data_IF_690269960044
#
_entry.id   IF_690269960044
#
_cell.length_a   1.000
_cell.length_b   1.000
_cell.length_c   1.000
_cell.angle_alpha   90.00
_cell.angle_beta   90.00
_cell.angle_gamma   90.00
#
_symmetry.space_group_name_H-M   'P 1'
#
loop_
_entity.id
_entity.type
_entity.pdbx_description
1 polymer ?
#
# COMPACT_ATOMS: atom_id res chain seq x y z
N UNK A 1 19.09 -33.12 -35.54
CA UNK A 1 18.30 -33.16 -34.71
C UNK A 1 18.63 -34.89 -33.96
N UNK A 2 18.84 -34.77 -32.49
CA UNK A 2 19.33 -36.10 -31.95
C UNK A 2 17.95 -36.44 -31.24
N UNK A 3 17.65 -37.62 -31.02
CA UNK A 3 16.61 -38.37 -30.95
C UNK A 3 16.80 -38.47 -29.33
N UNK A 4 15.83 -38.28 -28.54
CA UNK A 4 16.34 -38.68 -27.17
C UNK A 4 15.85 -39.85 -26.74
N UNK A 5 16.47 -41.00 -26.69
CA UNK A 5 16.26 -42.45 -26.34
C UNK A 5 15.20 -42.05 -25.12
N UNK A 6 14.34 -42.93 -25.34
CA UNK A 6 13.26 -42.96 -24.40
C UNK A 6 14.04 -43.86 -23.00
N UNK A 7 14.82 -44.20 -22.14
CA UNK A 7 15.62 -44.81 -21.23
C UNK A 7 14.46 -45.33 -20.30
N UNK A 8 14.30 -46.18 -20.14
CA UNK A 8 12.82 -46.60 -18.88
C UNK A 8 13.66 -46.36 -17.55
N UNK A 9 12.34 -45.62 -17.17
CA UNK A 9 12.49 -44.64 -15.96
C UNK A 9 12.79 -46.06 -15.02
N UNK A 10 13.81 -45.63 -14.20
CA UNK A 10 13.98 -46.56 -13.05
C UNK A 10 13.12 -46.67 -11.92
N UNK A 11 12.33 -47.27 -11.05
CA UNK A 11 11.62 -47.41 -9.99
C UNK A 11 12.57 -47.05 -8.53
N UNK A 12 13.28 -46.42 -8.09
CA UNK A 12 13.95 -45.90 -7.11
C UNK A 12 12.85 -46.21 -5.84
N UNK A 13 13.58 -46.78 -4.74
CA UNK A 13 12.48 -47.19 -3.66
C UNK A 13 11.71 -46.59 -2.81
N UNK A 14 11.01 -46.95 -1.65
CA UNK A 14 10.04 -46.06 -1.11
C UNK A 14 10.69 -44.70 -0.71
N UNK A 15 9.91 -43.20 -0.48
CA UNK A 15 10.24 -42.48 0.00
C UNK A 15 10.43 -42.27 1.64
N UNK A 16 10.77 -41.98 2.08
CA UNK A 16 10.86 -41.85 3.71
C UNK A 16 9.98 -40.11 3.70
N UNK A 17 9.01 -40.16 4.86
CA UNK A 17 8.30 -39.39 5.03
C UNK A 17 8.57 -38.88 6.72
N UNK A 18 9.36 -37.74 6.48
CA UNK A 18 9.27 -36.85 8.10
C UNK A 18 8.33 -36.08 8.64
N UNK A 19 7.97 -35.71 9.97
CA UNK A 19 8.02 -36.91 10.94
C UNK A 19 7.54 -38.22 10.74
N UNK A 20 8.41 -39.55 11.13
CA UNK A 20 7.55 -40.10 11.46
C UNK A 20 6.79 -40.41 12.50
N UNK A 21 5.83 -40.14 11.71
CA UNK A 21 4.08 -40.04 12.91
C UNK A 21 3.24 -41.17 12.16
N UNK A 22 2.61 -41.88 12.65
CA UNK A 22 1.61 -42.70 12.52
C UNK A 22 0.18 -42.59 11.25
N UNK A 23 -0.16 -41.36 11.82
CA UNK A 23 -0.76 -40.52 10.34
C UNK A 23 0.11 -40.32 8.67
N UNK A 24 1.40 -40.21 8.74
CA UNK A 24 1.81 -40.10 7.69
C UNK A 24 2.33 -41.05 7.31
N UNK A 25 1.80 -42.70 7.71
CA UNK A 25 1.54 -44.02 7.27
C UNK A 25 0.75 -44.61 6.46
N UNK A 26 -0.70 -43.66 6.97
CA UNK A 26 -1.73 -44.04 6.43
C UNK A 26 -2.16 -45.00 5.45
N UNK A 27 -3.41 -45.78 5.21
CA UNK A 27 -3.21 -47.11 4.18
C UNK A 27 -4.58 -46.06 3.45
N UNK A 28 -5.03 -44.99 3.79
CA UNK A 28 -6.13 -44.03 3.09
C UNK A 28 -5.72 -43.06 1.44
N UNK A 29 -4.52 -43.26 1.88
CA UNK A 29 -4.04 -42.37 0.79
C UNK A 29 -4.78 -42.72 -0.88
N UNK A 30 -5.23 -41.27 -1.44
CA UNK A 30 -5.53 -41.70 -2.78
C UNK A 30 -5.58 -41.18 -4.08
N UNK A 31 -4.42 -39.90 -3.65
CA UNK A 31 -4.37 -39.05 -4.78
C UNK A 31 -2.89 -38.10 -4.45
N UNK A 32 -1.60 -38.09 -5.21
CA UNK A 32 -0.70 -37.08 -5.10
C UNK A 32 -0.09 -36.78 -5.89
N UNK A 33 -0.06 -35.73 -6.60
CA UNK A 33 0.28 -34.03 -7.29
C UNK A 33 1.91 -33.35 -6.59
N UNK A 34 2.43 -33.24 -7.54
CA UNK A 34 3.55 -32.18 -7.29
C UNK A 34 3.46 -31.12 -8.08
N UNK A 35 3.48 -30.17 -7.00
CA UNK A 35 3.67 -28.78 -7.55
C UNK A 35 5.74 -28.34 -8.27
N UNK A 36 5.39 -27.58 -8.73
CA UNK A 36 6.59 -27.23 -9.68
C UNK A 36 7.17 -25.59 -9.00
N UNK A 37 7.45 -26.26 -7.55
CA UNK A 37 7.91 -24.67 -6.82
C UNK A 37 9.66 -25.42 -6.35
N UNK A 38 10.22 -24.50 -5.65
CA UNK A 38 11.87 -24.53 -5.34
C UNK A 38 11.71 -24.11 -4.06
N UNK A 39 12.19 -24.89 -3.34
CA UNK A 39 12.22 -26.67 -3.32
C UNK A 39 10.48 -27.05 -4.06
N UNK A 40 10.74 -28.40 -4.27
CA UNK A 40 9.11 -28.90 -5.30
C UNK A 40 8.83 -29.19 -3.74
N UNK A 41 7.25 -29.05 -3.71
CA UNK A 41 5.72 -29.34 -2.69
C UNK A 41 5.34 -30.51 -3.43
N UNK A 42 5.01 -31.60 -2.71
CA UNK A 42 4.15 -32.94 -2.81
C UNK A 42 2.79 -32.81 -1.97
N UNK A 43 1.76 -32.75 -2.92
CA UNK A 43 0.89 -33.04 -2.13
C UNK A 43 0.16 -34.17 -1.72
N UNK A 44 0.07 -34.70 -0.72
CA UNK A 44 -0.73 -35.97 -1.01
C UNK A 44 -2.18 -36.21 -0.67
N UNK A 45 -3.03 -36.38 -0.74
CA UNK A 45 -4.64 -36.69 -0.74
C UNK A 45 -4.82 -38.11 0.09
N UNK A 46 -6.02 -37.91 0.96
CA UNK A 46 -6.42 -39.23 1.72
C UNK A 46 -8.22 -39.13 1.87
N UNK A 47 -8.32 -40.38 1.38
CA UNK A 47 -9.85 -40.29 1.12
C UNK A 47 -10.68 -39.73 2.41
N UNK A 48 -10.25 -39.37 3.88
CA UNK A 48 -10.76 -38.87 4.74
C UNK A 48 -11.09 -37.40 4.68
N UNK A 49 -10.66 -36.78 3.57
CA UNK A 49 -10.32 -35.29 3.83
C UNK A 49 -9.36 -34.94 4.08
N UNK A 50 -8.24 -35.44 4.34
CA UNK A 50 -6.83 -34.72 5.21
C UNK A 50 -6.15 -34.72 3.98
N UNK A 51 -5.38 -33.81 3.95
CA UNK A 51 -4.17 -32.86 2.79
C UNK A 51 -3.03 -32.81 3.64
N UNK A 52 -1.96 -33.77 3.00
CA UNK A 52 -0.48 -33.50 3.61
C UNK A 52 0.20 -32.65 2.73
N UNK A 53 0.96 -31.49 2.97
CA UNK A 53 1.32 -30.76 2.09
C UNK A 53 3.47 -30.86 2.81
N UNK A 54 4.11 -31.31 1.84
CA UNK A 54 5.59 -31.69 2.72
C UNK A 54 6.51 -31.27 0.81
N UNK A 55 7.70 -31.05 1.53
CA UNK A 55 8.68 -30.75 0.85
C UNK A 55 9.61 -31.93 0.47
N UNK A 56 10.05 -31.91 -0.79
CA UNK A 56 10.97 -32.92 -1.24
C UNK A 56 12.20 -31.86 -0.89
N UNK A 57 12.95 -32.91 0.31
CA UNK A 57 14.76 -32.64 0.08
C UNK A 57 14.89 -33.87 0.36
N UNK A 58 16.51 -33.46 -0.06
CA UNK A 58 17.93 -34.75 0.35
C UNK A 58 17.49 -34.78 1.80
N UNK A 59 17.71 -36.32 1.81
CA UNK A 59 17.56 -36.56 3.51
C UNK A 59 19.06 -35.78 4.04
N UNK A 60 19.38 -35.72 5.28
CA UNK A 60 20.41 -35.16 5.82
C UNK A 60 21.34 -36.38 5.75
N UNK A 61 22.61 -36.16 5.48
CA UNK A 61 23.49 -37.43 5.70
C UNK A 61 23.54 -38.23 6.68
N UNK A 62 23.52 -39.20 7.43
CA UNK A 62 23.56 -39.81 8.68
C UNK A 62 25.03 -40.28 8.60
N UNK A 63 25.27 -39.89 9.81
CA UNK A 63 26.59 -40.54 10.33
C UNK A 63 27.11 -41.99 9.84
N UNK A 64 27.52 -42.49 9.41
CA UNK A 64 27.58 -43.77 8.69
C UNK A 64 27.75 -44.84 9.99
N UNK A 65 26.25 -45.25 10.01
CA UNK A 65 25.81 -46.63 10.91
C UNK A 65 24.72 -47.13 10.63
N UNK A 66 25.42 -48.82 10.05
CA UNK A 66 23.77 -49.75 9.95
C UNK A 66 23.31 -49.27 8.61
N UNK A 67 23.08 -49.88 7.72
CA UNK A 67 22.14 -50.53 6.92
C UNK A 67 21.46 -49.62 5.39
N UNK A 68 22.59 -48.76 4.61
CA UNK A 68 22.42 -48.89 3.53
C UNK A 68 22.53 -50.04 2.33
N UNK A 69 21.48 -51.39 2.59
CA UNK A 69 20.79 -52.22 1.72
C UNK A 69 20.56 -52.79 2.09
N UNK A 70 19.63 -53.53 2.48
CA UNK A 70 18.74 -54.59 2.65
C UNK A 70 18.79 -55.38 1.01
N UNK A 71 19.64 -55.82 1.16
CA UNK A 71 20.10 -57.12 -0.48
C UNK A 71 19.72 -58.18 -0.16
N UNK A 72 18.81 -58.52 0.96
CA UNK A 72 18.55 -59.74 1.26
C UNK A 72 17.30 -60.82 0.25
N UNK A 73 18.07 -61.60 -0.88
CA UNK A 73 17.53 -62.79 -1.45
C UNK A 73 16.46 -62.34 -2.54
N UNK A 74 17.13 -62.59 -3.58
CA UNK A 74 16.41 -63.42 -4.67
C UNK A 74 15.49 -62.59 -5.38
N UNK A 75 15.48 -61.01 -5.44
CA UNK A 75 15.02 -60.34 -5.91
C UNK A 75 15.31 -59.05 -7.28
N UNK A 76 15.25 -59.19 -8.70
CA UNK A 76 15.82 -58.21 -9.75
C UNK A 76 15.74 -57.15 -9.75
N UNK A 77 14.71 -56.50 -7.92
CA UNK A 77 15.16 -54.90 -8.19
C UNK A 77 15.85 -54.76 -7.02
N UNK A 78 16.94 -53.54 -7.20
CA UNK A 78 17.59 -53.06 -6.28
C UNK A 78 16.76 -52.28 -5.42
N UNK A 79 16.94 -52.42 -4.41
CA UNK A 79 15.95 -51.12 -3.40
C UNK A 79 17.06 -50.50 -2.89
N UNK A 80 17.79 -49.22 -3.92
CA UNK A 80 18.27 -47.91 -2.92
C UNK A 80 17.13 -47.36 -2.64
N UNK A 81 17.38 -46.88 -1.27
CA UNK A 81 16.69 -45.99 -0.93
C UNK A 81 17.19 -44.47 -1.52
N UNK A 82 15.95 -43.80 -2.18
CA UNK A 82 16.34 -42.93 -2.16
C UNK A 82 17.43 -41.58 -1.42
N UNK A 83 18.19 -41.19 -1.79
CA UNK A 83 18.45 -39.54 -0.90
C UNK A 83 18.18 -38.70 -0.83
N UNK A 84 16.19 -38.60 -1.15
CA UNK A 84 15.58 -37.34 -1.70
C UNK A 84 14.59 -38.27 0.08
N UNK A 85 14.01 -37.23 0.85
CA UNK A 85 12.72 -37.75 1.49
C UNK A 85 11.77 -36.52 1.34
N UNK A 86 10.39 -36.80 1.93
CA UNK A 86 9.56 -35.74 1.83
C UNK A 86 9.60 -35.42 3.30
N UNK A 87 9.60 -34.26 3.72
CA UNK A 87 9.57 -33.29 4.93
C UNK A 87 7.44 -32.51 5.09
N UNK A 88 6.72 -33.49 5.52
CA UNK A 88 5.63 -33.03 5.73
C UNK A 88 5.59 -31.39 7.39
N UNK A 89 5.09 -30.39 6.20
CA UNK A 89 5.01 -29.12 7.15
C UNK A 89 3.61 -28.66 8.00
N UNK A 90 2.81 -29.32 6.94
CA UNK A 90 1.09 -29.26 7.21
C UNK A 90 0.60 -30.01 7.01
N UNK A 91 -0.48 -30.42 7.68
CA UNK A 91 -1.66 -30.63 7.32
C UNK A 91 -3.21 -30.39 7.37
N UNK A 92 -3.52 -30.26 6.43
CA UNK A 92 -5.29 -29.55 6.16
C UNK A 92 -6.53 -30.55 6.26
N UNK A 93 -7.40 -30.64 6.94
CA UNK A 93 -8.42 -31.33 6.29
C UNK A 93 -9.59 -30.30 6.07
N UNK A 94 -10.00 -31.09 5.30
CA UNK A 94 -11.34 -30.70 4.31
C UNK A 94 -12.66 -31.01 4.61
N UNK A 95 -13.54 -30.18 4.41
CA UNK A 95 -15.14 -30.60 4.88
C UNK A 95 -15.39 -31.65 3.87
N UNK A 96 -16.13 -32.44 3.81
CA UNK A 96 -16.49 -33.62 2.40
C UNK A 96 -17.90 -33.63 2.71
N UNK A 97 -18.36 -32.25 2.18
CA UNK A 97 -20.10 -32.67 1.82
C UNK A 97 -20.65 -31.23 3.44
N UNK A 98 -22.03 -31.33 3.44
CA UNK A 98 -22.06 -30.33 4.40
C UNK A 98 -22.56 -30.75 5.30
N UNK A 99 -22.22 -30.75 6.23
CA UNK A 99 -22.10 -31.71 7.94
C UNK A 99 -23.17 -30.48 8.30
N UNK A 100 -24.68 -30.54 8.95
CA UNK A 100 -25.52 -29.83 9.95
C UNK A 100 -25.00 -29.85 11.39
N UNK A 101 -24.40 -30.75 11.27
CA UNK A 101 -24.20 -31.02 13.20
C UNK A 101 -22.81 -31.95 13.11
N UNK A 102 -22.11 -31.15 14.26
CA UNK A 102 -20.68 -31.74 14.58
C UNK A 102 -20.48 -33.40 15.23
N UNK A 103 -21.89 -33.99 14.92
CA UNK A 103 -22.12 -35.43 15.48
C UNK A 103 -22.29 -36.18 14.30
N UNK A 104 -22.28 -35.33 13.11
CA UNK A 104 -22.75 -36.10 11.81
C UNK A 104 -21.56 -37.44 11.20
N UNK A 105 -21.78 -38.13 10.71
CA UNK A 105 -20.81 -39.27 9.91
C UNK A 105 -19.74 -38.37 8.82
N UNK A 106 -18.93 -38.48 8.93
CA UNK A 106 -17.64 -37.77 7.96
C UNK A 106 -17.67 -38.82 7.02
N UNK A 107 -18.13 -38.48 5.75
CA UNK A 107 -18.42 -39.25 4.42
C UNK A 107 -16.70 -38.96 4.01
N UNK A 108 -16.38 -40.66 3.61
CA UNK A 108 -15.22 -40.89 3.24
C UNK A 108 -15.13 -41.04 1.50
N UNK A 109 -14.33 -40.49 0.76
CA UNK A 109 -14.34 -40.87 -0.74
C UNK A 109 -13.07 -40.30 -1.42
N UNK A 110 -12.48 -40.92 -2.62
CA UNK A 110 -11.81 -40.81 -3.32
C UNK A 110 -11.19 -39.08 -3.61
N UNK A 111 -10.50 -38.38 -3.44
CA UNK A 111 -9.72 -37.51 -3.60
C UNK A 111 -8.84 -37.26 -5.40
N UNK A 112 -9.07 -36.37 -6.06
CA UNK A 112 -8.39 -36.13 -7.45
C UNK A 112 -7.87 -34.72 -7.34
N UNK A 113 -6.52 -34.65 -7.15
CA UNK A 113 -6.15 -33.56 -6.73
C UNK A 113 -5.55 -32.59 -8.82
N UNK A 114 -5.63 -31.66 -8.99
CA UNK A 114 -5.44 -30.85 -10.24
C UNK A 114 -4.58 -29.57 -9.76
N UNK A 115 -3.59 -29.85 -10.69
CA UNK A 115 -2.80 -28.22 -10.67
C UNK A 115 -3.02 -27.43 -11.42
N UNK A 116 -3.24 -26.10 -10.72
CA UNK A 116 -3.57 -24.83 -11.51
C UNK A 116 -2.08 -24.73 -12.43
N UNK A 117 -2.53 -24.55 -13.45
CA UNK A 117 -1.31 -23.99 -14.75
C UNK A 117 -1.23 -22.51 -14.54
N UNK A 118 -2.31 -21.57 -14.13
CA UNK A 118 -1.81 -20.42 -14.14
C UNK A 118 -1.54 -19.73 -12.79
N UNK A 119 -1.08 -20.41 -11.75
CA UNK A 119 -1.24 -20.12 -10.73
C UNK A 119 -0.20 -21.23 -9.99
N UNK A 120 1.16 -20.90 -9.22
CA UNK A 120 1.66 -22.21 -8.53
C UNK A 120 1.36 -22.18 -6.70
N UNK A 121 0.69 -21.03 -6.61
CA UNK A 121 0.14 -20.72 -5.12
C UNK A 121 -1.49 -21.81 -5.09
N UNK A 122 -1.81 -22.25 -5.83
CA UNK A 122 -3.21 -22.62 -5.70
C UNK A 122 -3.28 -23.81 -6.50
N UNK A 123 -3.85 -25.23 -5.85
CA UNK A 123 -4.54 -26.15 -6.68
C UNK A 123 -6.11 -26.40 -6.20
N UNK A 124 -6.26 -27.51 -7.00
CA UNK A 124 -7.65 -27.60 -6.76
C UNK A 124 -8.05 -29.47 -6.51
N UNK A 125 -8.76 -29.97 -5.49
CA UNK A 125 -9.45 -30.92 -5.06
C UNK A 125 -11.22 -31.80 -5.74
N UNK A 126 -11.18 -32.41 -6.22
CA UNK A 126 -12.29 -32.67 -7.31
C UNK A 126 -12.45 -34.04 -6.32
N UNK A 127 -13.79 -34.17 -5.50
CA UNK A 127 -14.07 -35.01 -4.79
C UNK A 127 -15.62 -35.63 -5.05
N UNK A 128 -16.59 -36.52 -4.49
CA UNK A 128 -17.51 -36.92 -5.11
C UNK A 128 -18.64 -35.76 -3.92
N UNK A 129 -18.52 -35.59 -3.30
CA UNK A 129 -19.06 -34.66 -2.61
C UNK A 129 -19.03 -33.06 -3.12
N UNK A 130 -18.18 -32.62 -3.94
CA UNK A 130 -17.92 -30.98 -4.51
C UNK A 130 -16.06 -31.13 -4.86
N UNK A 131 -16.32 -29.96 -5.34
CA UNK A 131 -14.97 -29.41 -5.59
C UNK A 131 -14.22 -28.26 -4.27
N UNK A 132 -12.79 -28.03 -4.02
CA UNK A 132 -11.95 -26.91 -3.00
C UNK A 132 -11.26 -26.76 -3.98
N UNK A 133 -11.08 -25.75 -3.46
CA UNK A 133 -9.51 -25.18 -3.77
C UNK A 133 -8.69 -24.69 -2.47
N UNK A 134 -7.54 -25.00 -2.93
CA UNK A 134 -6.63 -25.00 -1.70
C UNK A 134 -5.60 -23.85 -1.79
N UNK A 135 -5.12 -22.71 -1.39
CA UNK A 135 -4.10 -21.59 -1.33
C UNK A 135 -2.82 -22.04 -0.44
N UNK A 136 -1.92 -22.25 -0.86
CA UNK A 136 -0.68 -22.36 0.08
C UNK A 136 0.36 -20.97 -0.07
N UNK A 137 -0.02 -19.83 0.57
CA UNK A 137 0.63 -18.91 0.60
C UNK A 137 2.34 -19.26 1.08
N UNK A 138 2.58 -20.13 1.51
CA UNK A 138 3.72 -20.81 2.31
C UNK A 138 4.90 -20.63 1.31
N UNK A 139 4.57 -21.12 -0.09
CA UNK A 139 5.29 -20.62 -1.25
C UNK A 139 5.83 -19.86 -1.98
N UNK A 140 5.03 -18.16 -1.28
CA UNK A 140 5.82 -17.07 -1.41
C UNK A 140 6.92 -16.71 -0.14
N UNK A 141 6.85 -17.45 0.51
CA UNK A 141 7.60 -17.37 1.68
C UNK A 141 8.64 -18.10 1.14
N UNK A 142 8.72 -19.61 0.78
CA UNK A 142 10.03 -20.38 0.30
C UNK A 142 10.37 -19.26 -1.09
N UNK A 143 10.04 -18.90 -1.77
CA UNK A 143 10.38 -18.35 -2.63
C UNK A 143 11.47 -17.66 -2.82
N UNK A 144 10.43 -16.44 -1.16
CA UNK A 144 10.98 -15.11 -0.98
C UNK A 144 12.54 -15.52 -0.64
N UNK A 145 12.50 -16.36 0.49
CA UNK A 145 13.50 -17.29 0.94
C UNK A 145 15.49 -17.40 0.06
N UNK A 146 14.19 -18.79 -1.15
CA UNK A 146 15.60 -19.21 -2.02
C UNK A 146 16.38 -17.62 -3.04
N UNK A 147 15.66 -16.42 -2.97
CA UNK A 147 15.74 -15.53 -3.64
C UNK A 147 16.60 -14.29 -2.70
N UNK A 148 16.50 -14.53 -1.35
CA UNK A 148 17.67 -13.68 0.07
C UNK A 148 18.64 -13.71 -0.65
N UNK A 149 19.28 -13.33 -0.14
CA UNK A 149 21.23 -12.74 0.38
C UNK A 149 20.92 -13.42 1.58
N UNK A 150 22.44 -14.30 1.19
CA UNK A 150 23.17 -14.71 2.55
C UNK A 150 22.91 -13.93 3.87
N UNK A 151 23.63 -12.92 4.35
CA UNK A 151 23.50 -11.79 5.30
C UNK A 151 22.08 -11.47 5.44
N UNK A 152 20.91 -11.87 4.55
CA UNK A 152 19.14 -11.66 5.01
C UNK A 152 18.67 -12.94 4.86
N UNK A 153 18.77 -14.18 5.01
CA UNK A 153 18.42 -15.53 5.52
C UNK A 153 17.65 -15.77 6.75
N UNK A 154 18.16 -15.23 8.01
CA UNK A 154 17.68 -15.37 8.73
C UNK A 154 16.51 -14.51 9.13
N UNK A 155 16.10 -13.56 8.59
CA UNK A 155 15.04 -12.35 8.68
C UNK A 155 13.80 -13.18 7.52
N UNK A 156 14.19 -14.05 6.65
CA UNK A 156 13.14 -14.71 5.80
C UNK A 156 13.14 -15.89 5.76
N UNK A 157 13.79 -16.58 6.64
CA UNK A 157 13.07 -17.94 7.10
C UNK A 157 11.84 -17.95 7.95
N UNK A 158 10.92 -18.98 7.08
CA UNK A 158 9.48 -18.87 6.99
C UNK A 158 8.99 -19.24 8.88
N UNK A 159 9.33 -18.04 9.86
CA UNK A 159 9.21 -18.01 11.30
C UNK A 159 7.88 -17.77 11.58
N UNK A 160 7.03 -17.69 10.91
CA UNK A 160 5.11 -17.64 11.12
C UNK A 160 5.18 -18.07 9.98
N UNK A 161 4.52 -19.96 9.44
CA UNK A 161 4.04 -20.53 8.44
C UNK A 161 2.43 -20.09 8.15
N UNK A 162 2.69 -19.10 7.15
CA UNK A 162 1.00 -18.30 6.99
C UNK A 162 0.02 -19.54 6.84
N UNK A 163 -0.73 -20.50 7.13
CA UNK A 163 -1.67 -21.14 6.98
C UNK A 163 -2.04 -21.76 5.69
N UNK A 164 -2.32 -22.73 4.85
CA UNK A 164 -2.90 -22.88 3.92
C UNK A 164 -4.65 -22.64 4.26
N UNK A 165 -4.94 -22.39 3.26
CA UNK A 165 -6.62 -21.89 2.87
C UNK A 165 -7.09 -22.79 1.80
N UNK A 166 -8.63 -23.40 2.95
CA UNK A 166 -9.70 -24.12 1.93
C UNK A 166 -10.54 -23.07 1.59
N UNK A 167 -10.90 -23.31 0.14
CA UNK A 167 -11.87 -22.75 0.11
C UNK A 167 -13.01 -24.04 -0.79
N UNK A 168 -14.42 -24.22 -0.11
CA UNK A 168 -14.98 -24.83 -0.55
C UNK A 168 -15.75 -24.46 -1.69
N UNK A 169 -15.89 -24.57 -2.74
CA UNK A 169 -16.33 -23.88 -3.85
C UNK A 169 -17.74 -24.42 -4.49
N UNK A 170 -17.90 -25.94 -4.93
CA UNK A 170 -18.97 -26.17 -4.75
C UNK A 170 -19.37 -27.61 -3.86
N UNK A 171 -20.55 -27.92 -3.57
CA UNK A 171 -20.98 -28.53 -2.76
C UNK A 171 -22.09 -29.39 -4.02
N UNK A 172 -22.08 -30.66 -3.51
CA UNK A 172 -23.01 -31.64 -4.34
C UNK A 172 -23.52 -32.42 -3.40
N UNK A 173 -23.11 -32.32 -2.39
CA UNK A 173 -23.59 -33.35 -1.45
C UNK A 173 -23.66 -32.62 0.16
N UNK A 174 -25.23 -33.52 0.32
CA UNK A 174 -25.26 -32.99 1.98
C UNK A 174 -25.80 -33.91 3.03
N UNK A 175 -25.59 -34.02 4.15
CA UNK A 175 -26.35 -35.25 5.19
C UNK A 175 -28.04 -35.73 4.89
N UNK A 176 -28.44 -35.05 4.21
CA UNK A 176 -29.42 -35.84 3.52
C UNK A 176 -29.11 -36.60 2.10
N UNK A 177 -28.22 -36.72 1.61
CA UNK A 177 -28.02 -37.32 0.35
C UNK A 177 -27.59 -38.72 1.00
N UNK A 178 -28.13 -39.79 0.27
CA UNK A 178 -27.84 -41.26 0.98
C UNK A 178 -26.13 -41.90 0.70
N UNK A 179 -26.29 -42.43 1.91
CA UNK A 179 -24.77 -42.91 2.09
C UNK A 179 -24.13 -43.26 0.91
N UNK A 180 -25.14 -44.29 0.08
CA UNK A 180 -24.79 -44.77 -1.56
C UNK A 180 -24.94 -43.54 -2.61
N UNK A 181 -25.73 -43.02 -2.36
CA UNK A 181 -25.85 -42.00 -3.91
C UNK A 181 -24.54 -41.01 -3.76
N UNK A 182 -23.73 -41.73 -4.89
CA UNK A 182 -22.49 -40.76 -5.11
C UNK A 182 -23.07 -39.44 -6.69
N UNK A 183 -22.48 -38.30 -5.91
CA UNK A 183 -22.88 -37.29 -6.77
C UNK A 183 -21.34 -36.53 -7.43
N UNK A 184 -20.43 -37.27 -7.95
CA UNK A 184 -19.95 -36.70 -8.65
C UNK A 184 -19.12 -35.50 -9.77
N UNK A 185 -18.39 -35.21 -9.43
CA UNK A 185 -18.28 -33.94 -10.54
C UNK A 185 -17.22 -35.11 -11.60
N UNK A 186 -18.22 -34.96 -12.60
CA UNK A 186 -17.55 -35.79 -14.01
C UNK A 186 -17.04 -35.34 -14.28
N UNK A 187 -16.47 -34.08 -15.04
CA UNK A 187 -15.57 -33.15 -15.83
C UNK A 187 -15.15 -32.19 -14.97
N UNK A 188 -14.12 -31.36 -15.24
CA UNK A 188 -13.42 -30.43 -14.49
C UNK A 188 -12.62 -29.73 -15.30
N UNK A 189 -12.24 -28.35 -15.76
CA UNK A 189 -11.45 -27.63 -16.56
C UNK A 189 -11.48 -25.74 -15.90
N UNK A 190 -10.25 -25.40 -15.76
CA UNK A 190 -9.85 -24.13 -15.90
C UNK A 190 -9.77 -23.41 -17.34
N UNK A 191 -10.89 -22.15 -17.17
CA UNK A 191 -10.62 -21.42 -18.49
C UNK A 191 -9.75 -20.34 -17.71
N UNK A 192 -8.41 -20.09 -18.41
CA UNK A 192 -7.83 -18.65 -18.14
C UNK A 192 -7.91 -17.90 -19.39
N UNK A 193 -8.87 -16.96 -18.82
CA UNK A 193 -8.83 -15.36 -19.52
C UNK A 193 -9.60 -14.45 -18.86
N UNK A 194 -8.30 -13.36 -18.61
CA UNK A 194 -8.07 -12.34 -17.61
C UNK A 194 -8.54 -12.81 -16.28
N UNK A 195 -9.38 -13.86 -15.71
CA UNK A 195 -9.89 -14.20 -14.35
C UNK A 195 -10.25 -16.02 -15.01
N UNK A 196 -9.60 -16.45 -14.01
CA UNK A 196 -9.75 -18.04 -14.38
C UNK A 196 -10.82 -18.06 -13.75
N UNK A 197 -11.96 -18.84 -14.74
CA UNK A 197 -13.28 -19.26 -14.48
C UNK A 197 -12.59 -20.72 -14.48
N UNK A 198 -13.57 -21.13 -13.53
CA UNK A 198 -13.53 -22.71 -13.48
C UNK A 198 -15.05 -23.29 -13.80
N UNK A 199 -14.88 -24.66 -14.63
CA UNK A 199 -15.88 -24.92 -15.17
C UNK A 199 -16.36 -26.06 -14.71
N UNK A 200 -17.03 -26.99 -14.08
CA UNK A 200 -17.25 -28.07 -14.10
C UNK A 200 -18.55 -28.66 -14.40
N UNK A 201 -18.46 -30.40 -14.48
CA UNK A 201 -19.67 -30.59 -15.26
C UNK A 201 -20.00 -31.67 -14.09
N UNK A 202 -21.16 -31.37 -13.28
CA UNK A 202 -22.03 -32.08 -12.56
C UNK A 202 -22.84 -33.37 -12.61
N UNK A 203 -22.93 -34.51 -11.74
CA UNK A 203 -23.62 -35.40 -12.31
C UNK A 203 -24.77 -35.54 -12.84
N UNK A 204 -25.55 -34.38 -12.29
CA UNK A 204 -26.81 -34.21 -12.95
C UNK A 204 -27.10 -33.62 -14.20
N UNK A 205 -25.62 -33.43 -15.07
CA UNK A 205 -26.07 -33.05 -16.23
C UNK A 205 -25.55 -31.91 -16.13
N UNK A 206 -25.80 -30.65 -15.03
CA UNK A 206 -25.57 -29.54 -14.89
C UNK A 206 -24.30 -28.95 -15.18
N UNK A 207 -23.74 -27.31 -15.86
CA UNK A 207 -23.10 -27.58 -16.20
C UNK A 207 -23.05 -26.08 -14.95
N UNK A 208 -21.56 -26.02 -14.25
CA UNK A 208 -21.21 -24.41 -13.52
C UNK A 208 -20.13 -24.15 -14.08
N UNK A 209 -20.51 -22.54 -13.90
CA UNK A 209 -19.46 -21.43 -14.28
C UNK A 209 -18.88 -21.41 -13.10
N UNK A 210 -18.18 -20.78 -12.49
CA UNK A 210 -18.12 -20.25 -11.31
C UNK A 210 -16.14 -19.53 -11.58
N UNK A 211 -16.41 -18.14 -11.09
CA UNK A 211 -15.36 -17.18 -11.64
C UNK A 211 -14.39 -17.16 -10.57
N UNK A 212 -13.36 -17.70 -10.02
CA UNK A 212 -11.84 -17.39 -9.21
C UNK A 212 -11.32 -16.41 -9.15
N UNK A 213 -11.58 -15.44 -8.27
CA UNK A 213 -10.73 -13.89 -8.85
C UNK A 213 -9.48 -14.76 -7.91
N UNK A 214 -8.43 -14.22 -8.50
CA UNK A 214 -7.01 -14.60 -7.98
C UNK A 214 -6.68 -13.13 -6.65
N UNK A 215 -6.56 -13.45 -5.92
CA UNK A 215 -6.38 -11.90 -4.92
C UNK A 215 -4.99 -11.33 -5.18
N UNK A 216 -4.35 -11.81 -5.99
CA UNK A 216 -3.08 -11.29 -5.77
C UNK A 216 -3.00 -10.54 -7.02
N UNK A 217 -3.77 -10.67 -8.13
CA UNK A 217 -4.28 -9.62 -9.41
C UNK A 217 -4.69 -8.58 -9.18
N UNK A 218 -5.53 -8.21 -8.33
CA UNK A 218 -5.22 -6.68 -7.40
C UNK A 218 -4.28 -6.00 -7.90
N UNK A 219 -4.10 -5.15 -8.29
CA UNK A 219 -3.62 -4.24 -8.57
C UNK A 219 -3.44 -3.39 -7.32
N UNK A 220 -2.38 -3.55 -6.64
CA UNK A 220 -1.77 -2.78 -5.11
C UNK A 220 -1.87 -1.50 -5.83
N UNK A 221 -2.81 -1.30 -5.09
CA UNK A 221 -2.60 0.46 -5.80
C UNK A 221 -1.75 0.92 -4.94
N UNK A 222 -0.47 1.16 -5.50
CA UNK A 222 1.12 1.96 -4.66
C UNK A 222 0.32 3.23 -4.55
N UNK A 223 -0.35 3.32 -3.58
CA UNK A 223 -0.52 4.74 -2.60
C UNK A 223 0.51 5.41 -2.62
N UNK A 224 0.68 6.42 -3.22
CA UNK A 224 1.65 7.34 -3.48
C UNK A 224 1.86 8.44 -2.70
N UNK A 225 2.51 7.93 -1.36
CA UNK A 225 2.41 8.46 0.24
C UNK A 225 2.74 10.09 -0.36
N UNK A 226 1.85 11.06 0.49
CA UNK A 226 1.81 12.31 0.80
C UNK A 226 2.78 12.63 1.71
N UNK A 227 4.27 12.81 1.39
CA UNK A 227 5.47 13.18 2.03
C UNK A 227 4.68 14.48 3.37
N UNK A 228 4.20 13.97 4.15
CA UNK A 228 3.53 14.45 5.53
C UNK A 228 4.33 14.67 6.78
N UNK A 229 5.52 15.45 6.90
CA UNK A 229 6.42 16.04 8.14
C UNK A 229 6.08 15.10 9.24
N UNK A 230 7.37 14.25 9.83
CA UNK A 230 7.67 13.42 11.07
C UNK A 230 6.83 14.07 12.57
N UNK A 231 5.87 13.41 13.03
CA UNK A 231 5.63 13.59 14.14
C UNK A 231 4.58 12.35 14.90
N UNK A 232 5.11 11.36 15.66
CA UNK A 232 4.75 10.55 16.19
C UNK A 232 4.90 8.94 15.42
N UNK A 233 5.78 8.35 15.05
CA UNK A 233 6.12 6.96 14.87
C UNK A 233 5.20 5.96 16.18
N UNK A 234 4.16 5.87 16.01
CA UNK A 234 3.42 4.48 16.34
C UNK A 234 3.13 3.92 15.12
N UNK A 235 3.35 2.72 14.57
CA UNK A 235 2.99 1.55 13.84
C UNK A 235 1.32 0.99 13.95
N UNK A 236 0.40 2.09 13.34
CA UNK A 236 -0.65 1.74 13.52
C UNK A 236 -0.82 1.21 12.06
N UNK A 237 -0.76 0.58 11.88
CA UNK A 237 -1.38 -0.87 10.66
C UNK A 237 -2.41 0.26 9.95
N UNK A 238 -2.25 0.45 8.64
CA UNK A 238 -2.99 1.61 7.84
C UNK A 238 -4.84 1.23 7.88
N UNK A 239 -5.46 1.52 8.48
CA UNK A 239 -7.32 1.61 9.03
C UNK A 239 -7.99 0.70 7.95
N UNK A 240 -7.22 0.22 6.52
CA UNK A 240 -8.41 -0.25 5.60
C UNK A 240 -7.29 -1.92 5.64
N UNK A 241 -6.02 -1.68 6.21
CA UNK A 241 -5.59 -3.08 6.73
C UNK A 241 -6.32 -3.91 7.80
N UNK A 242 -6.09 -2.99 8.54
CA UNK A 242 -7.17 -3.07 9.75
C UNK A 242 -8.12 -3.61 9.65
N UNK A 243 -9.07 -2.93 8.87
CA UNK A 243 -11.10 -3.76 8.43
C UNK A 243 -10.52 -4.37 7.77
N UNK A 244 -9.92 -4.96 6.70
CA UNK A 244 -9.62 -6.49 6.04
C UNK A 244 -9.17 -7.11 6.94
N UNK A 245 -8.38 -7.00 7.92
CA UNK A 245 -8.20 -8.00 8.95
C UNK A 245 -9.41 -8.46 9.76
N UNK A 246 -10.30 -7.54 9.94
CA UNK A 246 -11.14 -7.92 10.89
C UNK A 246 -12.39 -8.25 10.15
N UNK A 247 -12.68 -8.11 8.56
CA UNK A 247 -13.28 -9.07 7.77
C UNK A 247 -12.62 -10.15 7.23
N UNK A 248 -11.65 -10.57 7.49
CA UNK A 248 -11.15 -11.57 7.09
C UNK A 248 -11.69 -13.07 7.75
N UNK A 249 -11.98 -14.64 6.80
CA UNK A 249 -12.41 -15.46 7.88
C UNK A 249 -11.33 -16.23 7.97
N UNK A 250 -11.20 -16.55 9.56
CA UNK A 250 -10.32 -17.96 9.69
C UNK A 250 -10.33 -18.89 9.26
N UNK A 251 -12.25 -19.32 8.45
CA UNK A 251 -12.16 -20.83 8.74
C UNK A 251 -13.39 -21.22 7.97
N UNK A 252 -14.49 -20.46 7.11
CA UNK A 252 -15.53 -20.33 6.30
C UNK A 252 -16.02 -19.83 4.87
N UNK A 253 -15.48 -21.11 4.12
CA UNK A 253 -15.95 -20.57 2.96
C UNK A 253 -17.04 -21.05 2.72
N UNK A 254 -18.45 -19.74 1.76
CA UNK A 254 -19.70 -20.36 1.51
C UNK A 254 -19.21 -20.97 0.12
N UNK A 255 -19.69 -22.68 0.29
CA UNK A 255 -19.58 -23.08 -0.97
C UNK A 255 -21.06 -22.66 -2.13
N UNK A 256 -20.54 -22.57 -3.15
CA UNK A 256 -22.14 -22.76 -4.24
C UNK A 256 -22.86 -24.15 -3.80
N UNK A 257 -23.53 -24.14 -3.25
CA UNK A 257 -24.32 -25.64 -2.90
C UNK A 257 -25.19 -25.77 -3.95
N UNK A 258 -24.87 -26.66 -5.18
CA UNK A 258 -26.00 -27.34 -6.12
C UNK A 258 -26.52 -28.85 -5.52
N UNK A 259 -27.25 -28.41 -5.14
CA UNK A 259 -28.33 -29.91 -4.51
C UNK A 259 -28.78 -30.19 -5.76
N UNK A 260 -28.65 -31.79 -5.78
CA UNK A 260 -28.92 -31.93 -7.40
C UNK A 260 -29.76 -32.66 -7.48
N UNK A 261 -30.82 -32.61 -8.71
CA UNK A 261 -32.25 -32.46 -8.97
C UNK A 261 -33.18 -33.77 -8.67
N UNK A 262 -32.45 -34.80 -8.75
CA UNK A 262 -32.92 -36.45 -8.80
C UNK A 262 -34.20 -36.52 -7.38
N UNK A 263 -33.94 -36.05 -6.56
CA UNK A 263 -34.84 -35.71 -5.57
C UNK A 263 -35.01 -34.45 -5.07
N UNK A 264 -36.01 -33.99 -5.54
CA UNK A 264 -36.89 -32.86 -4.25
C UNK A 264 -36.71 -32.70 -3.13
N UNK A 265 -35.73 -31.80 -2.23
CA UNK A 265 -35.39 -31.96 -0.58
C UNK A 265 -36.86 -31.92 -0.19
N UNK A 266 -37.00 -32.59 1.03
CA UNK A 266 -38.12 -32.33 1.69
C UNK A 266 -38.34 -31.16 2.16
N UNK A 267 -39.68 -30.75 2.18
CA UNK A 267 -39.22 -29.41 3.02
C UNK A 267 -38.82 -28.57 4.25
N UNK A 268 -38.70 -29.83 4.87
CA UNK A 268 -38.23 -29.54 6.16
C UNK A 268 -36.50 -29.40 6.07
N UNK A 269 -35.86 -29.90 5.07
CA UNK A 269 -34.38 -30.17 4.42
C UNK A 269 -34.17 -28.93 4.40
N UNK A 270 -34.80 -28.03 3.12
CA UNK A 270 -34.83 -26.67 2.61
C UNK A 270 -34.99 -25.82 3.95
N UNK A 271 -35.82 -26.14 5.06
CA UNK A 271 -35.86 -25.23 5.84
C UNK A 271 -34.88 -25.20 7.03
N UNK A 272 -34.44 -26.53 7.13
CA UNK A 272 -32.79 -26.91 8.05
C UNK A 272 -31.89 -26.54 7.25
N UNK A 273 -31.55 -26.22 6.26
CA UNK A 273 -30.61 -25.54 5.48
C UNK A 273 -30.38 -24.01 5.26
N UNK A 274 -31.52 -23.54 5.20
CA UNK A 274 -32.23 -22.10 5.75
C UNK A 274 -31.99 -21.44 7.07
N UNK A 275 -32.17 -21.98 7.97
CA UNK A 275 -32.04 -22.04 9.31
C UNK A 275 -30.33 -21.77 9.74
N UNK A 276 -29.47 -22.77 9.15
CA UNK A 276 -28.16 -22.79 8.99
C UNK A 276 -27.88 -21.76 8.39
N UNK A 277 -27.73 -21.44 7.29
CA UNK A 277 -27.43 -20.58 6.57
C UNK A 277 -27.45 -19.11 7.20
N UNK A 278 -28.64 -19.04 7.50
CA UNK A 278 -29.35 -17.70 8.70
C UNK A 278 -28.51 -17.71 10.08
N UNK A 279 -28.04 -18.67 10.49
CA UNK A 279 -27.52 -19.14 11.61
C UNK A 279 -26.24 -18.62 11.69
N UNK A 280 -25.35 -19.21 10.61
CA UNK A 280 -24.10 -18.83 9.82
C UNK A 280 -23.86 -17.17 9.79
N UNK A 281 -24.72 -16.59 9.02
CA UNK A 281 -25.16 -15.21 8.55
C UNK A 281 -25.09 -14.44 9.80
N UNK A 282 -26.23 -14.98 10.92
CA UNK A 282 -25.85 -14.15 11.75
C UNK A 282 -25.11 -14.21 13.43
N UNK A 283 -24.51 -15.14 13.53
CA UNK A 283 -23.56 -15.29 14.34
C UNK A 283 -21.78 -15.03 13.73
N UNK A 284 -21.51 -15.24 12.39
CA UNK A 284 -20.31 -15.03 12.06
C UNK A 284 -19.92 -13.63 11.11
N UNK A 285 -21.25 -13.73 10.67
CA UNK A 285 -20.95 -12.07 9.49
C UNK A 285 -21.59 -11.10 10.07
N UNK A 286 -22.98 -10.81 10.38
CA UNK A 286 -23.06 -9.72 10.83
C UNK A 286 -22.45 -9.34 12.33
N UNK A 287 -22.18 -9.83 13.30
CA UNK A 287 -21.31 -9.68 14.32
C UNK A 287 -20.42 -8.59 13.85
N UNK A 288 -19.23 -9.52 12.60
CA UNK A 288 -18.09 -8.94 12.50
C UNK A 288 -18.72 -7.98 11.55
N UNK A 289 -19.77 -7.72 10.45
CA UNK A 289 -19.95 -6.23 9.61
C UNK A 289 -20.63 -5.10 10.78
N UNK A 290 -21.19 -5.87 12.13
CA UNK A 290 -21.44 -4.44 13.05
C UNK A 290 -19.94 -4.30 13.40
N UNK A 291 -19.31 -4.97 14.01
CA UNK A 291 -17.99 -4.26 14.46
C UNK A 291 -17.19 -3.20 13.84
N UNK A 292 -16.98 -3.99 12.52
CA UNK A 292 -16.83 -3.04 11.64
C UNK A 292 -17.28 -1.32 11.20
N UNK A 293 -18.84 -1.66 11.10
CA UNK A 293 -19.32 -1.03 11.42
C UNK A 293 -19.37 0.39 12.29
N UNK A 294 -19.01 -0.14 13.47
CA UNK A 294 -18.79 0.46 14.92
C UNK A 294 -17.67 1.04 14.75
N UNK A 295 -16.48 0.52 14.47
CA UNK A 295 -15.20 1.24 13.90
C UNK A 295 -15.00 2.23 13.25
N UNK A 296 -15.60 2.03 12.26
CA UNK A 296 -15.90 2.84 11.32
C UNK A 296 -16.44 3.92 11.76
N UNK A 297 -17.81 4.36 12.35
CA UNK A 297 -18.52 4.85 12.87
C UNK A 297 -17.22 6.30 13.73
N UNK A 298 -16.80 5.16 14.81
CA UNK A 298 -16.43 5.57 15.78
C UNK A 298 -15.08 6.74 15.18
N UNK A 299 -14.13 6.47 13.97
CA UNK A 299 -12.95 7.05 13.19
C UNK A 299 -13.61 8.16 12.81
N UNK A 300 -14.91 7.98 12.06
CA UNK A 300 -15.84 8.98 11.28
C UNK A 300 -16.28 10.52 12.37
N UNK A 301 -16.42 10.11 13.28
CA UNK A 301 -16.20 10.61 14.38
C UNK A 301 -15.19 11.20 15.12
N UNK A 302 -13.90 10.66 15.45
CA UNK A 302 -12.55 11.13 15.76
C UNK A 302 -12.37 12.12 14.98
N UNK A 303 -12.29 11.60 13.18
CA UNK A 303 -11.83 12.87 12.52
C UNK A 303 -12.40 13.97 12.62
N UNK A 304 -14.13 13.63 12.92
CA UNK A 304 -14.78 15.18 12.60
C UNK A 304 -14.47 16.24 13.82
N UNK A 305 -14.44 15.49 15.12
CA UNK A 305 -13.97 16.06 16.24
C UNK A 305 -12.46 17.15 16.20
N UNK A 306 -11.66 16.28 15.47
CA UNK A 306 -10.26 16.73 14.75
C UNK A 306 -10.01 17.75 13.81
N UNK A 307 -11.00 17.48 12.58
CA UNK A 307 -11.80 18.58 11.76
C UNK A 307 -12.48 19.92 12.25
N UNK A 308 -13.37 19.83 13.68
CA UNK A 308 -13.70 20.70 13.88
C UNK A 308 -12.52 21.55 15.14
N UNK A 309 -11.91 20.93 15.91
CA UNK A 309 -10.56 21.29 16.48
C UNK A 309 -10.04 22.46 15.51
N UNK A 310 -9.49 21.87 14.28
CA UNK A 310 -8.51 22.71 13.50
C UNK A 310 -9.15 23.76 13.05
N UNK A 311 -10.55 24.00 12.97
CA UNK A 311 -11.30 24.60 12.34
C UNK A 311 -11.28 25.90 13.19
N UNK A 312 -11.53 25.33 14.52
CA UNK A 312 -11.75 26.24 15.93
C UNK A 312 -10.22 27.22 15.76
N UNK A 313 -8.63 26.52 15.36
CA UNK A 313 -7.76 26.54 16.00
C UNK A 313 -7.42 27.90 14.71
N UNK A 314 -7.61 27.42 13.50
CA UNK A 314 -7.60 28.09 12.16
C UNK A 314 -8.24 29.60 12.57
N UNK A 315 -9.62 29.81 13.31
CA UNK A 315 -10.28 31.09 13.70
C UNK A 315 -9.42 31.82 14.49
N UNK A 316 -8.77 31.41 15.37
CA UNK A 316 -7.91 32.15 16.74
C UNK A 316 -6.72 32.65 16.27
N UNK A 317 -6.25 31.58 15.45
CA UNK A 317 -4.98 32.09 14.35
C UNK A 317 -5.68 33.76 13.74
N UNK A 318 -6.67 33.41 12.94
CA UNK A 318 -6.93 34.35 12.11
C UNK A 318 -7.63 35.83 12.93
N UNK A 319 -7.89 35.50 14.13
CA UNK A 319 -7.73 36.28 15.11
C UNK A 319 -6.89 37.17 15.36
N UNK A 320 -5.88 36.51 16.03
CA UNK A 320 -4.34 36.84 16.30
C UNK A 320 -3.63 37.46 15.17
N UNK A 321 -3.96 37.01 14.32
CA UNK A 321 -3.44 38.31 13.03
C UNK A 321 -3.67 39.44 12.68
N UNK A 322 -4.96 39.57 12.67
CA UNK A 322 -5.98 40.57 12.75
C UNK A 322 -5.47 41.37 14.10
N UNK A 323 -5.11 40.83 14.97
CA UNK A 323 -5.32 41.69 16.51
C UNK A 323 -3.66 42.32 16.19
N UNK A 324 -2.52 41.24 15.70
CA UNK A 324 -1.35 41.81 15.21
C UNK A 324 -1.14 42.75 13.74
N UNK A 325 -2.03 42.70 13.16
CA UNK A 325 -1.94 43.91 12.27
C UNK A 325 -2.37 45.19 12.45
N UNK A 326 -3.48 45.34 13.21
CA UNK A 326 -3.99 46.20 13.95
C UNK A 326 -2.85 47.14 15.04
N UNK A 327 -2.21 46.03 15.54
CA UNK A 327 -1.09 46.67 16.41
C UNK A 327 0.26 47.41 15.91
N UNK A 328 0.38 46.56 14.47
CA UNK A 328 1.12 47.27 13.57
C UNK A 328 1.08 48.09 13.03
N UNK A 329 -0.06 48.22 12.76
CA UNK A 329 -0.64 49.40 12.11
C UNK A 329 -0.44 50.96 12.82
N UNK A 330 -1.01 50.66 14.54
CA UNK A 330 -0.94 51.81 15.19
C UNK A 330 0.11 52.41 15.92
N UNK A 331 1.46 50.60 15.35
CA UNK A 331 2.90 50.90 16.23
C UNK A 331 3.14 52.23 14.48
N UNK A 332 3.03 51.66 13.35
CA UNK A 332 3.38 52.57 12.15
C UNK A 332 2.73 54.41 11.97
N UNK A 333 1.53 54.13 12.89
CA UNK A 333 1.46 55.70 13.05
C UNK A 333 1.91 56.47 14.17
N UNK A 334 1.93 55.50 15.50
CA UNK A 334 2.77 56.47 16.18
C UNK A 334 4.06 56.33 15.69
N UNK A 335 4.87 55.80 14.96
CA UNK A 335 6.32 56.39 13.97
C UNK A 335 6.70 57.34 13.30
N UNK A 336 5.25 57.64 12.37
CA UNK A 336 5.32 58.61 11.91
C UNK A 336 4.77 59.99 12.94
N UNK A 337 4.12 60.01 13.53
CA UNK A 337 3.69 61.05 14.47
C UNK A 337 5.21 61.52 14.97
N UNK A 338 6.30 60.20 15.70
CA UNK A 338 7.33 60.76 16.35
C UNK A 338 8.34 61.19 15.05
N UNK A 339 7.97 60.89 13.87
CA UNK A 339 9.08 61.19 13.11
C UNK A 339 9.02 62.95 12.92
N UNK A 340 7.76 62.85 12.29
CA UNK A 340 7.23 64.25 12.04
C UNK A 340 7.71 65.11 13.50
N UNK A 341 7.49 64.91 14.59
CA UNK A 341 7.82 65.70 15.22
C UNK A 341 9.15 66.06 15.84
N UNK A 342 10.13 64.81 15.31
CA UNK A 342 11.54 64.92 15.15
C UNK A 342 12.18 65.78 14.39
N UNK A 343 11.70 65.65 13.13
CA UNK A 343 11.96 66.96 12.08
C UNK A 343 11.21 68.16 12.50
N UNK A 344 10.23 68.27 12.91
CA UNK A 344 10.08 69.92 13.52
C UNK A 344 10.86 70.01 14.42
N UNK A 345 11.41 69.38 15.70
CA UNK A 345 12.45 69.35 16.53
C UNK A 345 13.48 70.20 16.09
N UNK A 346 14.13 68.71 15.00
CA UNK A 346 15.37 69.38 14.23
C UNK A 346 15.56 70.59 13.32
N UNK A 347 14.01 70.92 12.72
CA UNK A 347 14.16 72.01 11.68
C UNK A 347 14.53 73.37 13.41
N UNK A 348 13.45 73.35 14.56
CA UNK A 348 13.36 73.89 15.24
C UNK A 348 15.39 74.32 16.16
N UNK A 349 15.96 73.28 15.85
CA UNK A 349 17.10 73.11 16.40
C UNK A 349 17.89 73.59 15.78
N UNK A 350 17.53 73.68 14.15
CA UNK A 350 18.87 74.25 13.13
C UNK A 350 18.35 75.75 13.00
N UNK A 351 17.23 76.59 13.44
CA UNK A 351 17.14 77.54 13.57
C UNK A 351 17.59 78.13 14.54
N UNK A 352 17.81 77.34 15.97
CA UNK A 352 18.12 78.08 16.84
C UNK A 352 19.78 78.11 16.89
N UNK A 353 20.73 76.65 15.87
CA UNK A 353 21.48 77.10 15.64
C UNK A 353 22.05 78.21 14.70
N UNK A 354 21.19 78.31 13.68
CA UNK A 354 21.37 79.67 13.13
C UNK A 354 21.20 80.98 13.69
N UNK A 355 20.28 81.08 14.50
CA UNK A 355 20.13 82.06 15.58
C UNK A 355 21.66 82.26 16.62
N UNK A 356 22.14 81.53 17.16
CA UNK A 356 23.27 81.32 17.95
C UNK A 356 24.47 81.79 17.17
N UNK A 357 24.83 81.01 15.76
CA UNK A 357 25.63 81.33 14.96
C UNK A 357 25.06 83.03 14.61
N UNK A 358 24.84 83.51 14.62
CA UNK A 358 24.76 84.95 13.96
C UNK A 358 25.34 86.18 14.30
N UNK A 359 26.82 85.58 14.76
CA UNK A 359 27.78 86.19 15.25
C UNK A 359 29.22 86.04 14.48
N UNK A 360 29.32 87.09 14.12
CA UNK A 360 30.47 87.45 12.80
C UNK A 360 31.15 86.25 12.26
N UNK A 361 31.00 86.11 10.95
CA UNK A 361 30.87 85.36 9.89
C UNK A 361 33.30 84.70 9.89
N UNK A 362 32.91 83.70 10.36
CA UNK A 362 34.52 83.03 10.32
C UNK A 362 35.05 82.95 8.81
N UNK A 363 36.10 82.47 8.52
CA UNK A 363 36.88 82.18 7.07
C UNK A 363 36.33 81.24 6.80
N UNK A 364 36.01 80.05 7.33
CA UNK A 364 35.68 78.66 7.11
C UNK A 364 34.02 79.23 6.19
N UNK A 365 33.24 79.60 6.85
CA UNK A 365 31.83 79.85 7.11
C UNK A 365 31.68 80.64 5.45
N UNK A 366 32.28 81.43 5.10
CA UNK A 366 32.54 82.29 4.02
C UNK A 366 32.77 81.17 2.36
N UNK A 367 33.33 80.27 2.89
CA UNK A 367 34.65 79.24 2.25
C UNK A 367 32.82 78.38 1.67
N UNK A 368 32.01 77.97 2.76
CA UNK A 368 30.99 76.92 3.03
C UNK A 368 29.88 78.01 2.38
N UNK A 369 29.90 79.16 2.40
CA UNK A 369 28.51 79.94 2.01
C UNK A 369 28.25 79.88 0.33
N UNK A 370 29.76 80.05 -0.38
CA UNK A 370 30.40 79.98 -1.72
C UNK A 370 30.07 78.53 -2.47
N UNK A 371 30.06 77.51 -1.21
CA UNK A 371 29.60 76.59 -2.15
C UNK A 371 27.94 76.09 -2.21
N UNK A 372 27.79 76.64 -0.94
CA UNK A 372 25.89 76.51 -0.41
C UNK A 372 25.22 77.48 -1.77
N UNK A 373 25.80 78.20 -2.20
CA UNK A 373 25.68 79.03 -3.40
C UNK A 373 25.77 79.05 -4.35
N UNK A 374 26.79 78.12 -4.85
CA UNK A 374 27.19 77.51 -6.29
C UNK A 374 26.20 76.32 -6.20
N UNK A 375 25.70 75.58 -4.77
CA UNK A 375 24.65 74.60 -4.89
C UNK A 375 23.57 74.54 -5.20
N UNK A 376 22.95 76.10 -4.65
CA UNK A 376 21.58 76.36 -4.84
C UNK A 376 21.25 76.53 -6.65
N UNK A 377 22.44 77.29 -6.70
CA UNK A 377 22.49 77.39 -8.21
C UNK A 377 22.51 76.07 -9.32
N UNK A 378 23.47 74.89 -9.28
CA UNK A 378 23.02 73.93 -9.68
C UNK A 378 21.65 73.07 -8.97
N UNK A 379 21.12 73.21 -7.83
CA UNK A 379 19.71 72.55 -7.67
C UNK A 379 18.66 73.46 -8.46
N UNK A 380 18.68 74.59 -8.10
CA UNK A 380 17.57 75.29 -8.71
C UNK A 380 17.39 75.35 -10.07
N UNK A 381 18.47 75.50 -11.16
CA UNK A 381 18.67 75.49 -12.56
C UNK A 381 19.00 74.18 -13.25
N UNK A 382 19.83 73.09 -12.81
CA UNK A 382 20.06 72.26 -13.31
C UNK A 382 19.21 71.06 -13.23
N UNK A 383 19.38 70.97 -11.83
CA UNK A 383 18.16 70.04 -11.66
C UNK A 383 16.05 69.84 -11.86
N UNK A 384 16.19 71.01 -11.27
CA UNK A 384 14.63 71.62 -12.13
C UNK A 384 14.13 71.03 -13.25
N UNK A 385 15.84 71.70 -14.22
CA UNK A 385 15.53 71.63 -15.69
C UNK A 385 15.45 69.73 -16.37
N UNK A 386 16.68 69.08 -15.86
CA UNK A 386 16.52 67.75 -15.48
C UNK A 386 15.27 67.11 -15.55
N UNK A 387 14.65 67.46 -13.97
CA UNK A 387 13.14 66.95 -13.77
C UNK A 387 11.57 67.22 -14.55
N UNK A 388 11.78 68.69 -15.17
CA UNK A 388 11.22 69.07 -16.42
C UNK A 388 11.05 67.93 -17.71
N UNK A 389 12.66 67.44 -17.79
CA UNK A 389 12.96 66.98 -18.67
C UNK A 389 11.87 65.42 -19.16
N UNK A 390 12.14 65.08 -17.37
CA UNK A 390 11.85 63.84 -17.28
C UNK A 390 10.35 63.10 -17.12
N UNK A 391 9.97 64.46 -16.73
CA UNK A 391 8.39 64.82 -16.06
C UNK A 391 7.82 64.58 -17.94
N UNK A 392 8.52 64.85 -19.17
CA UNK A 392 8.18 65.14 -20.57
C UNK A 392 8.19 63.73 -21.15
N UNK A 393 9.40 63.06 -21.01
CA UNK A 393 9.78 61.74 -20.87
C UNK A 393 8.74 60.95 -20.64
N UNK A 394 8.38 61.16 -19.20
CA UNK A 394 7.22 60.09 -18.47
C UNK A 394 6.13 60.20 -19.51
N UNK A 395 5.22 61.63 -19.76
CA UNK A 395 4.10 61.62 -20.26
C UNK A 395 4.13 60.93 -21.85
N UNK A 396 5.48 61.34 -22.44
CA UNK A 396 5.87 60.49 -23.58
C UNK A 396 5.49 59.08 -24.02
N UNK A 397 6.14 58.29 -22.62
CA UNK A 397 6.00 57.10 -22.84
C UNK A 397 4.88 56.44 -22.58
N UNK A 398 4.25 57.25 -21.39
CA UNK A 398 2.51 56.59 -21.33
C UNK A 398 2.27 56.65 -22.37
N UNK A 399 2.35 57.74 -22.81
CA UNK A 399 0.66 58.05 -24.00
C UNK A 399 1.71 57.34 -25.11
N UNK A 400 2.74 56.29 -25.10
CA UNK A 400 3.39 55.35 -26.06
C UNK A 400 3.05 54.20 -25.69
N UNK A 401 2.64 53.39 -24.41
CA UNK A 401 2.05 52.65 -23.29
C UNK A 401 0.76 52.48 -23.88
N UNK A 402 -0.16 53.69 -23.71
CA UNK A 402 -1.52 53.38 -23.81
C UNK A 402 -2.13 53.30 -25.64
N UNK A 403 -0.77 53.71 -26.51
CA UNK A 403 -1.56 53.03 -27.32
C UNK A 403 -1.00 51.41 -28.09
N UNK A 404 0.42 50.93 -27.52
CA UNK A 404 0.77 49.99 -27.28
C UNK A 404 -0.52 48.91 -26.84
N UNK A 405 -0.75 49.38 -25.52
CA UNK A 405 -1.83 48.72 -24.82
C UNK A 405 -2.98 48.44 -25.91
N UNK A 406 -3.61 49.29 -26.83
CA UNK A 406 -4.52 48.95 -27.86
C UNK A 406 -4.16 47.84 -28.81
N UNK A 407 -2.68 47.56 -29.11
CA UNK A 407 -2.15 46.82 -29.42
C UNK A 407 -2.28 45.39 -29.16
N UNK A 408 -1.82 45.00 -27.97
CA UNK A 408 -1.35 43.76 -27.25
C UNK A 408 -3.22 43.41 -26.97
N UNK A 409 -4.11 43.81 -26.95
CA UNK A 409 -5.37 43.30 -26.57
C UNK A 409 -5.70 42.95 -27.42
N UNK A 410 -4.99 42.50 -28.57
CA UNK A 410 -5.18 41.40 -30.24
C UNK A 410 -4.22 40.35 -29.80
N UNK A 411 -2.94 40.10 -28.96
CA UNK A 411 -2.63 39.09 -28.80
C UNK A 411 -2.40 39.05 -27.20
N UNK A 412 -2.86 38.30 -26.12
CA UNK A 412 -2.83 37.85 -25.15
C UNK A 412 -2.36 36.61 -24.94
N UNK A 413 -0.50 36.61 -25.08
CA UNK A 413 -0.26 35.40 -24.28
C UNK A 413 -0.26 35.37 -23.09
N UNK A 414 -1.02 34.24 -22.79
CA UNK A 414 -1.23 33.98 -21.34
C UNK A 414 -0.05 33.11 -21.16
N UNK A 415 1.34 33.41 -20.05
CA UNK A 415 1.61 32.45 -19.59
C UNK A 415 0.94 31.32 -18.71
N UNK A 416 1.32 30.33 -19.11
CA UNK A 416 1.10 29.00 -18.31
C UNK A 416 1.10 29.22 -16.91
N UNK A 417 0.12 28.48 -15.99
CA UNK A 417 0.49 28.45 -14.80
C UNK A 417 1.79 27.71 -14.34
N UNK A 418 2.33 26.81 -15.04
CA UNK A 418 3.68 25.91 -14.47
C UNK A 418 4.79 26.69 -14.85
N UNK A 419 4.98 27.86 -15.31
CA UNK A 419 6.12 28.59 -16.19
C UNK A 419 5.76 29.91 -14.86
N UNK A 420 4.73 30.55 -14.63
CA UNK A 420 4.71 31.72 -13.40
C UNK A 420 5.09 30.75 -12.53
N UNK A 421 4.70 29.60 -11.97
CA UNK A 421 4.94 28.83 -10.38
C UNK A 421 6.82 28.83 -10.73
N UNK A 422 7.28 28.67 -11.36
CA UNK A 422 8.64 28.00 -11.42
C UNK A 422 9.51 29.67 -11.62
N UNK A 423 9.10 30.42 -12.79
CA UNK A 423 8.92 31.94 -12.54
C UNK A 423 9.27 32.48 -10.73
N UNK A 424 8.20 32.50 -10.05
CA UNK A 424 8.10 32.65 -8.71
C UNK A 424 8.86 31.59 -7.69
N UNK A 425 9.32 30.41 -8.01
CA UNK A 425 10.04 30.28 -7.10
C UNK A 425 11.86 30.48 -7.43
N UNK A 426 11.86 30.30 -9.04
CA UNK A 426 13.46 31.31 -8.84
C UNK A 426 13.56 32.25 -8.62
N UNK A 427 12.39 33.61 -8.72
CA UNK A 427 12.58 34.84 -8.22
C UNK A 427 12.54 34.48 -6.46
N UNK A 428 11.74 33.98 -6.20
CA UNK A 428 12.10 33.82 -4.42
C UNK A 428 13.15 33.09 -4.06
N UNK A 429 13.79 32.10 -4.85
CA UNK A 429 15.30 32.00 -4.50
C UNK A 429 16.49 32.66 -4.50
N UNK A 430 16.28 33.17 -5.95
CA UNK A 430 17.44 34.36 -5.81
C UNK A 430 17.38 35.72 -4.75
N UNK A 431 15.87 35.91 -4.47
CA UNK A 431 15.64 36.93 -3.38
C UNK A 431 16.56 36.34 -2.03
N UNK A 432 16.14 35.04 -1.92
CA UNK A 432 16.76 34.44 -0.66
C UNK A 432 18.00 34.36 -0.32
N UNK A 433 18.65 34.19 -1.91
CA UNK A 433 20.35 34.21 -2.28
C UNK A 433 21.06 36.04 -2.05
N UNK A 434 20.02 36.69 -2.19
CA UNK A 434 20.43 37.93 -2.34
C UNK A 434 20.44 38.48 -1.13
N UNK A 435 19.60 38.11 -0.01
CA UNK A 435 19.38 38.57 1.45
C UNK A 435 20.45 37.74 2.33
N UNK A 436 20.83 36.26 1.88
CA UNK A 436 21.84 35.71 2.36
C UNK A 436 23.52 36.15 2.34
N UNK A 437 23.43 36.97 0.78
CA UNK A 437 24.69 37.57 0.12
C UNK A 437 24.74 39.35 1.29
N UNK A 438 23.56 39.88 1.46
CA UNK A 438 23.66 40.86 1.77
C UNK A 438 24.03 40.82 3.56
N UNK A 439 23.59 39.45 4.46
CA UNK A 439 23.91 39.51 5.61
C UNK A 439 25.60 39.01 6.00
N UNK A 440 26.53 38.20 4.66
CA UNK A 440 27.12 37.79 4.85
C UNK A 440 28.06 39.46 4.50
N UNK A 441 27.79 40.15 3.54
CA UNK A 441 28.56 41.52 3.59
C UNK A 441 28.50 42.16 4.57
N UNK A 442 27.10 42.52 5.60
CA UNK A 442 26.71 42.91 7.01
C UNK A 442 28.06 42.54 7.66
N UNK A 443 27.57 40.99 7.70
CA UNK A 443 28.95 40.54 9.01
C UNK A 443 30.85 40.54 8.60
N UNK A 444 30.94 40.88 7.27
CA UNK A 444 32.00 41.16 6.81
C UNK A 444 32.56 42.73 7.30
N UNK A 445 31.47 43.65 7.14
CA UNK A 445 31.51 45.03 7.39
C UNK A 445 31.68 45.11 9.41
N UNK A 446 30.65 44.14 10.01
CA UNK A 446 30.99 44.11 11.61
C UNK A 446 32.00 43.58 12.01
N UNK A 447 32.98 42.59 11.02
CA UNK A 447 34.23 42.11 10.95
C UNK A 447 35.36 42.93 10.56
N UNK A 448 35.22 43.96 9.93
CA UNK A 448 36.23 45.31 9.22
C UNK A 448 36.05 46.84 10.31
N UNK A 449 34.95 46.54 10.91
CA UNK A 449 34.84 47.95 11.90
C UNK A 449 35.47 47.76 13.31
N UNK A 450 36.40 46.68 13.24
CA UNK A 450 37.61 46.28 14.18
C UNK A 450 38.88 47.28 14.39
#
# INVERSE_FOLDING_TARGET
MQFFSLTKPDVVGALTIYPPAADNYGLDSCSIMCLQTTPPVVVIATATGKLYHALLMREPEREADEGKSWSQYGSTYSLHTPDDALFVFEEVEMELGLLFTDTDKKFRCPINLHRDKGSRLRYFCSHNAGIHMVTLPMITQLNDYVNANEENADLNLPSSLLPSSIQYLLCTRTKYSHNEEATPVLGFGLLHQPCSVLISLLYSGVVVDLSVVDLDYIPKIDSLEPSVSSSNKIAREPFDTYIRNLLKHDSASQPITKLGTVTKPSGKEYLELLYRAIHVFRTNHFVKHDKVHAEITRKVRTLNDLKNHQLNELDNLMKIRKDLQSKAEQLAERYEDIKDKQEELAKRAEELLRLVNHKELSSAERADATELKDLNQKVSKELAFRLEQLKKKVEQQKMHMEACKKEEKKNSYVLSARQEEAIKSNIAQMGKSIAHMIAQVKALEDELDI
#
